data_IF_876965010917
#
_entry.id   IF_876965010917
#
_cell.length_a   1.000
_cell.length_b   1.000
_cell.length_c   1.000
_cell.angle_alpha   90.00
_cell.angle_beta   90.00
_cell.angle_gamma   90.00
#
_symmetry.space_group_name_H-M   'P 1'
#
loop_
_entity.id
_entity.type
_entity.pdbx_description
1 polymer ?
#
# COMPACT_ATOMS: atom_id res chain seq x y z
N UNK A 1 14.34 24.38 -11.58
CA UNK A 1 14.54 22.85 -10.81
C UNK A 1 14.24 23.26 -9.28
N UNK A 2 13.01 22.98 -8.48
CA UNK A 2 13.38 23.35 -7.47
C UNK A 2 13.68 22.22 -6.53
N UNK A 3 14.54 23.01 -5.66
CA UNK A 3 15.22 21.52 -4.67
C UNK A 3 14.08 20.99 -4.07
N UNK A 4 13.89 19.58 -3.88
CA UNK A 4 13.03 18.94 -3.02
C UNK A 4 12.99 19.54 -1.81
N UNK A 5 12.10 19.82 -1.35
CA UNK A 5 12.45 20.18 0.43
C UNK A 5 12.74 19.36 1.69
N UNK A 6 13.83 18.86 1.80
CA UNK A 6 14.11 17.52 2.37
C UNK A 6 13.40 17.26 3.58
N UNK A 7 12.69 16.50 3.83
CA UNK A 7 11.37 16.30 4.85
C UNK A 7 12.23 16.23 6.22
N UNK A 8 11.57 17.17 7.38
CA UNK A 8 12.83 17.21 8.22
C UNK A 8 11.91 16.05 9.71
N UNK A 9 12.89 15.53 10.40
CA UNK A 9 12.44 14.25 11.32
C UNK A 9 11.15 14.87 11.93
N UNK A 10 10.94 15.96 12.83
CA UNK A 10 9.72 16.24 13.11
C UNK A 10 8.59 16.12 12.39
N UNK A 11 8.36 16.04 11.13
CA UNK A 11 7.51 16.29 10.39
C UNK A 11 6.96 14.50 9.92
N UNK A 12 8.06 13.85 10.21
CA UNK A 12 7.43 12.21 9.89
C UNK A 12 6.80 11.73 11.53
N UNK A 13 7.39 12.91 12.66
CA UNK A 13 7.01 11.87 13.99
C UNK A 13 5.47 12.42 14.00
N UNK A 14 4.93 13.62 13.18
CA UNK A 14 3.40 14.04 12.92
C UNK A 14 2.22 13.14 12.64
N UNK A 15 3.06 12.02 11.55
CA UNK A 15 2.07 11.43 10.31
C UNK A 15 1.54 10.11 11.32
N UNK A 16 0.18 10.38 11.26
CA UNK A 16 -0.76 9.16 12.03
C UNK A 16 -0.38 7.94 11.01
N UNK A 17 0.38 6.56 11.41
CA UNK A 17 0.03 5.72 10.69
C UNK A 17 -0.56 4.72 10.68
N UNK A 18 -0.54 3.43 10.65
CA UNK A 18 -1.71 2.35 10.45
C UNK A 18 -2.37 2.58 11.39
N UNK A 19 -3.74 1.69 11.01
CA UNK A 19 -5.18 1.95 12.25
C UNK A 19 -4.34 0.30 12.23
N UNK A 20 -4.46 -0.05 13.64
CA UNK A 20 -4.01 -1.25 14.50
C UNK A 20 -5.30 -1.12 15.42
N UNK A 21 -5.93 -2.24 15.33
CA UNK A 21 -6.88 -2.73 16.67
C UNK A 21 -8.45 -1.69 16.30
N UNK A 22 -8.53 -1.53 14.99
CA UNK A 22 -10.04 -0.95 14.50
C UNK A 22 -10.84 -2.49 15.21
N UNK A 23 -12.40 -1.85 16.05
CA UNK A 23 -12.63 -2.81 17.32
C UNK A 23 -12.65 -3.34 17.99
N UNK A 24 -11.57 -4.70 17.84
CA UNK A 24 -10.69 -5.52 18.38
C UNK A 24 -12.06 -5.89 19.92
N UNK A 25 -13.16 -6.60 19.24
CA UNK A 25 -13.95 -7.66 19.93
C UNK A 25 -13.05 -8.63 20.49
N UNK A 26 -12.96 -8.63 21.88
CA UNK A 26 -12.57 -9.60 22.44
C UNK A 26 -13.57 -11.08 23.06
N UNK A 27 -12.92 -11.80 23.06
CA UNK A 27 -13.32 -13.71 23.18
C UNK A 27 -13.72 -14.83 22.59
N UNK A 28 -14.24 -15.48 21.87
CA UNK A 28 -14.44 -16.86 21.32
C UNK A 28 -15.41 -16.38 20.25
N UNK A 29 -15.29 -16.49 18.69
CA UNK A 29 -16.01 -16.31 17.76
C UNK A 29 -16.00 -17.83 17.31
N UNK A 30 -17.22 -18.01 16.76
CA UNK A 30 -17.82 -18.77 15.98
C UNK A 30 -17.89 -18.53 14.71
N UNK A 31 -17.40 -19.20 13.45
CA UNK A 31 -17.52 -18.91 12.30
C UNK A 31 -17.29 -17.53 11.43
N UNK A 32 -16.04 -17.47 11.76
CA UNK A 32 -15.42 -15.75 11.80
C UNK A 32 -14.75 -16.15 10.02
N UNK A 33 -14.93 -15.52 9.40
CA UNK A 33 -14.57 -15.29 7.77
C UNK A 33 -13.29 -14.08 8.01
N UNK A 34 -11.96 -13.86 7.34
CA UNK A 34 -11.07 -13.45 7.06
C UNK A 34 -10.88 -12.53 5.54
N UNK A 35 -10.75 -11.36 6.01
CA UNK A 35 -10.45 -10.74 4.52
C UNK A 35 -9.77 -9.91 4.54
N UNK A 36 -8.51 -10.00 3.22
CA UNK A 36 -7.36 -9.79 3.18
C UNK A 36 -7.09 -8.59 2.03
N UNK A 37 -6.87 -7.33 2.01
CA UNK A 37 -6.31 -6.79 0.77
C UNK A 37 -5.09 -7.45 -0.26
N UNK A 38 -4.94 -7.54 -1.02
CA UNK A 38 -3.97 -8.00 -1.74
C UNK A 38 -2.86 -6.80 -2.03
N UNK A 39 -1.65 -6.55 -0.76
CA UNK A 39 -0.67 -5.94 -1.04
C UNK A 39 -1.32 -4.50 -0.85
N UNK A 40 -2.02 -4.32 -0.16
CA UNK A 40 -2.80 -2.84 0.28
C UNK A 40 -2.09 -1.60 0.12
N UNK A 41 -1.27 -1.55 0.85
CA UNK A 41 0.10 -0.16 0.34
C UNK A 41 0.76 -0.14 -0.81
N UNK A 42 1.11 -1.36 -2.10
CA UNK A 42 1.49 -1.24 -2.89
C UNK A 42 0.05 -0.61 -4.21
N UNK A 43 -1.24 -1.54 -3.91
CA UNK A 43 -2.07 -1.22 -4.38
C UNK A 43 -2.74 0.58 -4.44
N UNK A 44 -2.24 1.03 -2.99
CA UNK A 44 -2.85 2.42 -2.93
C UNK A 44 -1.95 2.85 -4.21
N UNK A 45 -0.23 2.98 -3.88
CA UNK A 45 0.64 3.47 -4.44
C UNK A 45 0.56 3.33 -6.08
N UNK A 46 -0.39 2.44 -6.62
CA UNK A 46 -0.28 2.00 -7.69
C UNK A 46 -1.92 2.37 -8.33
N UNK A 47 -2.48 2.42 -7.43
CA UNK A 47 -4.47 3.20 -7.87
C UNK A 47 -4.19 4.87 -8.10
N UNK A 48 -3.60 5.41 -6.65
CA UNK A 48 -3.50 6.49 -6.66
C UNK A 48 -2.35 6.93 -7.60
N UNK A 49 -1.63 6.80 -8.01
CA UNK A 49 -0.63 7.07 -8.82
C UNK A 49 0.85 7.80 -8.25
N UNK A 50 0.65 7.60 -6.44
CA UNK A 50 1.81 8.22 -5.90
C UNK A 50 3.18 8.29 -6.41
N UNK A 51 3.86 9.42 -6.65
CA UNK A 51 4.87 9.37 -7.10
C UNK A 51 5.65 10.97 -6.94
N UNK A 52 6.66 10.79 -6.74
CA UNK A 52 7.51 12.29 -6.88
C UNK A 52 7.06 13.64 -7.56
N UNK A 53 7.63 12.52 -9.33
CA UNK A 53 6.82 13.59 -10.37
C UNK A 53 5.58 13.63 -10.62
N UNK A 54 4.40 13.02 -10.07
CA UNK A 54 3.40 13.10 -10.12
C UNK A 54 2.46 14.46 -9.20
N UNK A 55 3.00 14.37 -8.06
CA UNK A 55 2.44 15.09 -6.88
C UNK A 55 2.05 16.58 -7.54
N UNK A 56 1.20 16.91 -7.38
CA UNK A 56 0.66 18.71 -7.87
C UNK A 56 0.48 19.47 -6.43
N UNK A 57 0.21 20.84 -6.73
CA UNK A 57 -0.35 21.71 -5.98
C UNK A 57 -1.72 21.94 -5.95
N UNK A 58 -2.41 21.23 -6.45
CA UNK A 58 -4.04 21.72 -6.51
C UNK A 58 -4.65 21.49 -7.30
N UNK A 59 -5.79 20.88 -7.57
CA UNK A 59 -6.70 20.63 -8.61
C UNK A 59 -6.43 21.24 -10.55
N UNK A 60 -6.96 20.44 -11.13
CA UNK A 60 -6.49 20.43 -12.59
C UNK A 60 -6.68 19.14 -13.81
N UNK A 61 -6.42 19.31 -14.73
CA UNK A 61 -7.25 18.20 -15.64
C UNK A 61 -6.20 17.10 -15.41
N UNK A 62 -7.18 15.70 -15.40
CA UNK A 62 -6.29 14.84 -14.75
C UNK A 62 -5.63 14.90 -13.69
N UNK A 63 -6.24 15.31 -12.10
CA UNK A 63 -5.71 15.87 -11.48
C UNK A 63 -6.72 14.53 -10.71
N UNK A 64 -6.37 13.65 -9.51
CA UNK A 64 -6.90 12.46 -8.34
C UNK A 64 -6.46 13.74 -7.44
N UNK A 65 -7.82 14.50 -7.02
CA UNK A 65 -7.66 14.59 -5.20
C UNK A 65 -7.74 13.60 -4.21
N UNK A 66 -6.79 13.34 -3.17
CA UNK A 66 -7.67 12.31 -1.94
C UNK A 66 -8.07 13.00 -1.10
N UNK A 67 -8.36 12.08 -0.22
CA UNK A 67 -9.29 12.58 1.60
C UNK A 67 -8.15 13.53 2.40
N UNK A 68 -6.98 13.66 1.97
CA UNK A 68 -5.72 14.18 2.64
C UNK A 68 -5.50 15.88 2.07
N UNK A 69 -6.49 16.04 1.04
CA UNK A 69 -6.41 17.22 0.43
C UNK A 69 -4.96 17.12 -0.58
N UNK A 70 -4.79 16.44 -0.87
CA UNK A 70 -3.17 15.85 -1.70
C UNK A 70 -3.65 15.88 -3.60
N UNK A 71 -3.04 16.32 -4.17
CA UNK A 71 -2.82 16.26 -5.99
C UNK A 71 -2.46 15.24 -6.26
N UNK A 72 -3.03 14.64 -7.42
CA UNK A 72 -1.45 13.43 -8.13
C UNK A 72 -2.31 13.58 -9.40
N UNK A 73 -1.20 13.48 -10.38
CA UNK A 73 -1.52 13.76 -11.68
C UNK A 73 -1.68 12.56 -11.95
N UNK A 74 -2.57 11.94 -13.06
CA UNK A 74 -2.86 10.55 -13.77
C UNK A 74 -2.76 10.68 -15.12
N UNK A 75 -2.48 11.37 -15.56
CA UNK A 75 -2.00 11.88 -17.02
C UNK A 75 -0.77 10.23 -17.20
N UNK A 76 0.44 10.32 -17.01
CA UNK A 76 1.29 9.63 -16.88
C UNK A 76 1.47 8.97 -15.81
N UNK A 77 1.78 7.57 -15.97
CA UNK A 77 2.21 6.43 -14.74
C UNK A 77 3.28 6.79 -14.22
N UNK A 78 3.05 7.01 -12.55
CA UNK A 78 4.56 8.00 -12.02
C UNK A 78 5.34 6.53 -11.96
N UNK A 79 7.08 6.54 -11.92
CA UNK A 79 8.13 5.76 -11.25
C UNK A 79 7.57 4.50 -10.26
N UNK A 80 7.37 5.50 -9.00
CA UNK A 80 6.76 4.28 -7.79
C UNK A 80 5.92 3.42 -8.55
N UNK A 81 4.81 3.99 -8.70
CA UNK A 81 3.83 2.72 -9.43
C UNK A 81 4.10 1.94 -10.50
N UNK A 82 4.72 2.50 -11.69
CA UNK A 82 5.71 1.22 -12.93
C UNK A 82 6.45 0.76 -12.03
N UNK A 83 7.36 0.56 -10.89
CA UNK A 83 8.04 0.14 -9.67
C UNK A 83 7.05 -1.49 -9.24
N UNK A 84 6.09 -0.13 -8.88
CA UNK A 84 5.13 -1.61 -8.03
C UNK A 84 4.22 -2.35 -9.31
N UNK A 85 4.04 -2.06 -10.05
CA UNK A 85 2.91 -2.85 -11.06
C UNK A 85 3.89 -4.04 -11.55
N UNK A 86 5.20 -3.90 -11.94
CA UNK A 86 6.48 -4.54 -12.71
C UNK A 86 6.82 -5.49 -11.27
N UNK A 87 6.64 -5.24 -10.33
CA UNK A 87 6.90 -6.02 -9.16
C UNK A 87 5.93 -7.03 -8.85
N UNK A 88 4.19 -6.65 -9.00
CA UNK A 88 3.54 -7.40 -9.29
C UNK A 88 2.85 -8.40 -10.11
N UNK A 89 3.47 -7.94 -11.10
CA UNK A 89 3.92 -9.25 -12.54
C UNK A 89 4.48 -10.06 -12.14
N UNK A 90 5.69 -9.81 -12.19
CA UNK A 90 7.22 -10.15 -11.67
C UNK A 90 6.49 -11.66 -10.46
N UNK A 91 6.33 -11.08 -9.22
CA UNK A 91 5.37 -11.65 -8.17
C UNK A 91 4.55 -13.07 -8.84
N UNK A 92 3.26 -12.68 -10.27
CA UNK A 92 2.28 -13.10 -10.05
C UNK A 92 3.40 -14.46 -11.40
N UNK A 93 4.20 -13.85 -12.18
CA UNK A 93 4.77 -14.87 -12.92
C UNK A 93 5.38 -15.90 -12.45
N UNK A 94 6.54 -15.15 -10.92
CA UNK A 94 6.41 -16.80 -9.97
C UNK A 94 5.83 -17.50 -9.52
N UNK A 95 4.83 -16.70 -8.95
CA UNK A 95 3.52 -17.90 -8.38
C UNK A 95 3.48 -19.25 -9.48
N UNK A 96 2.85 -18.11 -11.00
CA UNK A 96 2.36 -19.15 -11.89
C UNK A 96 3.52 -20.51 -12.09
N UNK A 97 4.73 -19.87 -12.45
CA UNK A 97 6.38 -20.50 -12.30
C UNK A 97 6.50 -21.92 -11.00
N UNK A 98 6.26 -21.65 -9.92
CA UNK A 98 6.09 -22.19 -8.80
C UNK A 98 4.37 -23.61 -8.94
N UNK A 99 3.80 -22.86 -9.64
CA UNK A 99 2.37 -23.82 -9.78
C UNK A 99 2.73 -25.18 -11.06
N UNK A 100 3.69 -24.67 -11.96
CA UNK A 100 4.06 -25.42 -12.58
C UNK A 100 5.24 -26.10 -12.58
N UNK A 101 5.77 -26.10 -11.76
CA UNK A 101 6.91 -26.66 -11.26
C UNK A 101 7.10 -28.31 -11.19
N UNK A 102 8.16 -29.20 -11.84
CA UNK A 102 7.86 -30.31 -11.95
C UNK A 102 8.57 -30.97 -10.97
N UNK A 103 9.70 -30.12 -10.18
CA UNK A 103 10.29 -30.95 -9.54
C UNK A 103 9.72 -30.44 -7.51
N UNK A 104 10.00 -30.76 -6.39
CA UNK A 104 10.38 -29.87 -5.30
C UNK A 104 11.13 -28.51 -4.92
N UNK A 105 12.22 -29.02 -5.65
CA UNK A 105 12.86 -27.94 -5.35
C UNK A 105 13.09 -26.67 -6.60
N UNK A 106 12.59 -26.95 -7.63
CA UNK A 106 12.00 -25.88 -9.05
C UNK A 106 10.38 -25.18 -8.11
N UNK A 107 10.01 -26.05 -7.47
CA UNK A 107 8.96 -25.07 -6.40
C UNK A 107 9.26 -24.17 -5.58
N UNK A 108 10.29 -24.73 -4.24
CA UNK A 108 10.87 -23.91 -3.73
C UNK A 108 11.93 -22.93 -4.21
N UNK A 109 12.22 -22.97 -4.75
CA UNK A 109 13.25 -21.58 -5.84
C UNK A 109 12.25 -20.81 -6.03
N UNK A 110 11.49 -21.31 -6.43
CA UNK A 110 10.06 -19.62 -7.19
C UNK A 110 9.44 -19.66 -5.79
N UNK A 111 9.00 -20.71 -4.73
CA UNK A 111 8.63 -19.48 -3.56
C UNK A 111 9.20 -18.93 -2.89
N UNK A 112 10.87 -19.08 -3.32
CA UNK A 112 11.32 -18.34 -2.12
C UNK A 112 11.60 -16.80 -3.28
N UNK A 113 12.18 -16.96 -4.35
CA UNK A 113 11.84 -15.30 -5.57
C UNK A 113 10.61 -14.75 -5.23
N UNK A 114 9.28 -15.59 -5.02
CA UNK A 114 8.08 -14.74 -4.85
C UNK A 114 7.86 -14.36 -3.70
N UNK A 115 8.52 -14.85 -2.47
CA UNK A 115 8.91 -14.02 -0.92
C UNK A 115 9.49 -13.25 -0.98
N UNK A 116 10.58 -13.12 -1.63
CA UNK A 116 11.54 -12.24 -1.88
C UNK A 116 10.62 -10.63 -2.51
N UNK A 117 10.37 -10.96 -3.48
CA UNK A 117 9.04 -10.17 -3.99
C UNK A 117 8.21 -9.51 -3.43
N UNK A 118 7.63 -10.18 -2.57
CA UNK A 118 6.60 -9.94 -1.65
C UNK A 118 7.16 -8.30 -0.92
N UNK A 119 8.28 -9.26 0.22
CA UNK A 119 8.86 -8.22 0.91
C UNK A 119 9.73 -7.04 0.76
N UNK A 120 10.09 -7.01 -0.98
CA UNK A 120 10.43 -5.69 -1.70
C UNK A 120 9.38 -4.64 -1.38
N UNK A 121 8.18 -5.03 -1.76
CA UNK A 121 6.93 -4.32 -2.25
C UNK A 121 6.24 -4.23 -1.13
N UNK A 122 6.61 -4.59 0.28
CA UNK A 122 6.14 -4.23 1.89
C UNK A 122 6.96 -3.28 2.18
N UNK A 123 8.47 -3.19 1.89
CA UNK A 123 9.20 -2.34 2.13
C UNK A 123 9.09 -0.87 1.77
N UNK A 124 8.81 -0.91 0.43
CA UNK A 124 8.26 0.62 -0.19
C UNK A 124 7.92 1.62 0.50
N UNK A 125 6.52 1.65 1.47
CA UNK A 125 6.19 2.24 2.28
C UNK A 125 7.49 2.89 2.76
N UNK A 126 7.97 1.95 3.50
CA UNK A 126 9.03 2.36 4.23
C UNK A 126 10.36 3.24 3.62
N UNK A 127 10.50 3.18 2.70
CA UNK A 127 11.75 3.79 1.62
C UNK A 127 11.34 5.04 1.78
N UNK A 128 9.47 5.47 1.62
CA UNK A 128 8.85 6.78 1.57
C UNK A 128 8.90 7.54 2.73
N UNK A 129 8.92 6.83 4.02
CA UNK A 129 8.58 7.46 5.30
C UNK A 129 9.82 7.51 6.31
N UNK A 130 10.82 6.82 5.52
CA UNK A 130 12.40 6.97 6.66
C UNK A 130 13.28 8.20 6.34
N UNK A 131 13.34 9.35 6.47
CA UNK A 131 14.35 10.17 6.12
C UNK A 131 15.91 9.89 5.84
N UNK A 132 15.97 8.56 6.19
CA UNK A 132 17.72 8.02 5.43
C UNK A 132 17.59 8.05 4.56
N UNK A 133 15.98 7.74 3.76
CA UNK A 133 16.48 7.08 2.47
C UNK A 133 16.38 8.23 1.37
N UNK A 134 16.68 8.68 0.05
CA UNK A 134 16.83 9.95 -0.56
C UNK A 134 15.49 9.91 -1.17
N UNK A 135 14.87 8.74 -0.78
CA UNK A 135 13.34 8.92 -1.59
C UNK A 135 12.00 9.14 -0.97
N UNK A 136 12.61 9.50 0.48
CA UNK A 136 11.17 9.84 1.29
C UNK A 136 10.78 11.33 1.42
N UNK A 137 9.75 10.82 1.39
CA UNK A 137 8.61 11.68 1.22
C UNK A 137 7.61 11.68 2.34
N UNK A 138 6.99 12.61 2.76
CA UNK A 138 6.04 12.41 3.78
C UNK A 138 4.52 12.32 3.56
N UNK A 139 4.62 13.06 2.24
CA UNK A 139 3.23 13.46 1.67
C UNK A 139 2.73 12.18 0.86
N UNK A 140 3.74 11.67 0.40
CA UNK A 140 3.78 10.20 -0.04
C UNK A 140 3.13 9.13 0.85
N UNK A 141 3.62 9.18 1.82
CA UNK A 141 4.26 8.17 3.24
C UNK A 141 2.56 8.34 3.99
N UNK A 142 2.39 9.50 4.39
CA UNK A 142 1.00 9.53 4.70
C UNK A 142 0.09 9.26 3.95
N UNK A 143 -0.48 9.81 2.77
CA UNK A 143 -1.32 9.02 1.61
C UNK A 143 -1.29 7.84 1.66
N UNK A 144 -0.25 7.16 1.73
CA UNK A 144 -0.45 5.55 1.72
C UNK A 144 -1.24 5.49 2.88
N UNK A 145 -0.79 5.56 4.18
CA UNK A 145 -1.26 5.39 5.58
C UNK A 145 -3.07 5.59 5.65
N UNK A 146 -3.41 6.92 4.83
CA UNK A 146 -4.40 7.47 5.64
C UNK A 146 -5.07 6.56 4.33
N UNK A 147 -5.06 6.47 2.97
CA UNK A 147 -5.61 5.44 2.17
C UNK A 147 -5.99 3.97 2.59
N UNK A 148 -5.31 3.78 3.36
CA UNK A 148 -4.80 2.58 4.06
C UNK A 148 -6.00 2.44 4.94
N UNK A 149 -6.19 3.51 5.59
CA UNK A 149 -7.15 3.32 7.34
C UNK A 149 -8.77 3.69 6.41
N UNK A 150 -8.65 4.34 5.15
CA UNK A 150 -9.85 4.51 4.98
C UNK A 150 -10.38 3.16 4.10
N UNK A 151 -9.33 2.27 3.29
CA UNK A 151 -10.14 1.59 3.02
C UNK A 151 -10.45 0.50 3.55
N UNK A 152 -10.04 -0.19 5.38
CA UNK A 152 -10.39 -0.43 6.63
C UNK A 152 -11.86 -0.26 7.08
N UNK A 153 -11.69 1.17 7.15
CA UNK A 153 -12.87 1.44 7.76
C UNK A 153 -14.45 1.32 6.74
N UNK A 154 -14.05 1.50 5.31
CA UNK A 154 -14.85 1.67 4.28
C UNK A 154 -14.84 -0.38 3.91
N UNK A 155 -14.54 -1.11 4.09
CA UNK A 155 -14.52 -2.73 4.34
C UNK A 155 -15.52 -3.04 5.74
N UNK A 156 -15.21 -2.61 6.87
CA UNK A 156 -16.00 -2.31 8.13
C UNK A 156 -17.42 -2.09 7.58
N UNK A 157 -17.65 -0.85 7.30
CA UNK A 157 -18.82 -0.34 6.83
C UNK A 157 -20.05 -0.77 5.95
N UNK A 158 -19.11 -1.74 4.82
CA UNK A 158 -19.97 -2.50 3.61
C UNK A 158 -20.06 -3.70 4.56
N UNK A 159 -18.95 -4.22 5.37
CA UNK A 159 -19.85 -5.66 6.11
C UNK A 159 -20.72 -5.66 7.30
N UNK A 160 -20.80 -4.27 7.73
CA UNK A 160 -22.29 -4.04 8.34
C UNK A 160 -23.14 -3.87 7.69
N UNK A 161 -23.46 -3.21 6.68
CA UNK A 161 -24.20 -3.57 5.60
C UNK A 161 -25.55 -4.71 5.57
N UNK A 162 -24.01 -5.48 5.16
CA UNK A 162 -24.16 -6.99 5.03
C UNK A 162 -25.03 -7.66 6.25
N UNK A 163 -24.85 -7.71 7.40
CA UNK A 163 -25.04 -8.10 8.79
C UNK A 163 -23.93 -8.54 9.40
N UNK A 164 -22.64 -8.45 9.17
CA UNK A 164 -21.73 -8.88 9.75
C UNK A 164 -20.65 -8.13 10.46
N UNK A 165 -20.38 -8.45 11.70
CA UNK A 165 -19.75 -7.29 12.78
C UNK A 165 -18.37 -7.44 12.50
N UNK A 166 -17.60 -6.34 11.77
CA UNK A 166 -16.19 -6.46 12.40
C UNK A 166 -15.54 -6.80 14.11
N UNK A 167 -14.76 -8.25 14.17
CA UNK A 167 -14.13 -8.44 15.14
C UNK A 167 -12.84 -7.71 15.36
N UNK A 168 -12.21 -7.43 14.75
CA UNK A 168 -10.86 -7.22 14.39
C UNK A 168 -10.44 -6.78 13.02
N UNK A 169 -9.94 -5.00 12.98
CA UNK A 169 -9.48 -4.70 11.69
C UNK A 169 -7.52 -3.94 11.81
N UNK A 170 -6.99 -4.32 11.09
CA UNK A 170 -5.64 -3.51 10.43
C UNK A 170 -4.97 -3.17 9.40
N UNK A 171 -4.61 -2.29 9.28
CA UNK A 171 -3.76 -2.07 7.67
C UNK A 171 -2.21 -2.49 7.75
#
# INVERSE_FOLDING_TARGET
KKAHTRFKAGDIAKLKGAEVGLNCVTGLHEGVGVIDYKGLYPSIILGSNLSHETKRDGPGENIMQLENGSYWDQSEQGLLPSVVQYLFEYRDTCKQRMREAETPEERAAWNTTQMAVKRVMASLYGMCAHIGYGWADGDIAHTITQEGRRCIRLLDSVATTYGYECLYGHT
#
